data_IF_272768349668
#
_entry.id   IF_272768349668
#
_cell.length_a   1.000
_cell.length_b   1.000
_cell.length_c   1.000
_cell.angle_alpha   90.00
_cell.angle_beta   90.00
_cell.angle_gamma   90.00
#
_symmetry.space_group_name_H-M   'P 1'
#
loop_
_entity.id
_entity.type
_entity.pdbx_description
1 polymer ?
#
# COMPACT_ATOMS: atom_id res chain seq x y z
N UNK A 1 -5.86 17.47 6.50
CA UNK A 1 -7.11 16.78 5.56
C UNK A 1 -5.30 16.11 4.97
N UNK A 2 -5.30 14.67 5.27
CA UNK A 2 -4.12 13.70 5.01
C UNK A 2 -4.22 13.41 3.14
N UNK A 3 -5.79 13.25 3.18
CA UNK A 3 -5.89 12.87 1.45
C UNK A 3 -5.45 13.57 1.03
N UNK A 4 -5.52 15.42 0.85
CA UNK A 4 -4.57 16.26 -0.25
C UNK A 4 -3.53 16.29 -0.33
N UNK A 5 -2.63 16.13 0.88
CA UNK A 5 -1.32 15.80 0.67
C UNK A 5 -1.07 14.30 -0.12
N UNK A 6 -1.60 13.28 0.30
CA UNK A 6 -1.19 12.05 -0.24
C UNK A 6 -1.50 12.35 -1.78
N UNK A 7 -2.68 12.64 -2.44
CA UNK A 7 -3.08 13.02 -3.75
C UNK A 7 -1.88 13.76 -4.57
N UNK A 8 -1.78 15.01 -3.80
CA UNK A 8 -0.57 15.80 -4.96
C UNK A 8 0.87 15.16 -4.55
N UNK A 9 1.49 14.56 -3.18
CA UNK A 9 2.58 13.26 -3.50
C UNK A 9 2.53 12.96 -4.78
N UNK A 10 1.57 12.12 -4.99
CA UNK A 10 1.49 10.88 -6.35
C UNK A 10 1.06 11.47 -7.61
N UNK A 11 0.60 13.03 -8.02
CA UNK A 11 0.28 13.27 -8.97
C UNK A 11 2.06 13.62 -9.14
N UNK A 12 3.20 14.36 -8.08
CA UNK A 12 4.35 15.18 -8.48
C UNK A 12 5.55 13.93 -8.32
N UNK A 13 5.20 12.74 -8.31
CA UNK A 13 6.09 11.77 -8.05
C UNK A 13 6.61 10.97 -9.03
N UNK A 14 8.01 11.27 -10.26
CA UNK A 14 8.23 10.11 -11.06
C UNK A 14 8.55 9.10 -10.46
N UNK A 15 8.57 8.51 -9.57
CA UNK A 15 8.97 7.28 -8.79
C UNK A 15 7.84 7.32 -7.89
N UNK A 16 6.61 7.07 -8.32
CA UNK A 16 5.63 6.67 -7.26
C UNK A 16 5.34 5.61 -6.39
N UNK A 17 6.46 4.33 -6.43
CA UNK A 17 6.46 3.31 -5.46
C UNK A 17 7.41 3.63 -4.51
N UNK A 18 7.86 4.52 -4.85
CA UNK A 18 8.70 5.47 -3.22
C UNK A 18 7.81 5.96 -2.40
N UNK A 19 7.46 6.55 -3.33
CA UNK A 19 6.14 7.57 -2.05
C UNK A 19 5.08 6.59 -1.48
N UNK A 20 4.92 5.38 -1.57
CA UNK A 20 3.64 4.45 -1.20
C UNK A 20 4.07 4.21 0.05
N UNK A 21 5.88 3.85 0.57
CA UNK A 21 5.72 3.76 1.77
C UNK A 21 5.03 4.30 2.75
N UNK A 22 5.75 5.91 2.58
CA UNK A 22 5.44 7.48 3.26
C UNK A 22 3.78 7.48 3.42
N UNK A 23 3.18 6.84 2.00
CA UNK A 23 1.42 7.30 2.33
C UNK A 23 0.80 6.24 2.72
N UNK A 24 1.18 5.03 3.04
CA UNK A 24 0.98 3.95 3.37
C UNK A 24 1.14 4.18 4.94
N UNK A 25 1.99 4.35 5.79
CA UNK A 25 2.40 4.71 7.12
C UNK A 25 1.52 5.32 7.02
N UNK A 26 1.41 6.68 6.44
CA UNK A 26 0.36 8.07 7.39
C UNK A 26 -1.10 7.71 7.31
N UNK A 27 -1.27 7.07 5.95
CA UNK A 27 -3.18 6.29 6.09
C UNK A 27 -3.21 5.06 7.45
N UNK A 28 -1.71 4.14 7.47
CA UNK A 28 -2.13 3.38 8.43
C UNK A 28 -1.78 3.86 9.88
N UNK A 29 -1.58 5.09 10.71
CA UNK A 29 -0.93 5.63 11.66
C UNK A 29 -2.71 6.50 11.78
N UNK A 30 -2.78 7.11 10.93
CA UNK A 30 -4.46 7.95 11.20
C UNK A 30 -5.77 7.08 11.36
N UNK A 31 -5.63 5.73 10.85
CA UNK A 31 -6.83 4.61 11.02
C UNK A 31 -6.33 3.53 12.04
N UNK A 32 -5.21 3.63 12.83
CA UNK A 32 -5.20 2.39 13.89
C UNK A 32 -4.96 1.20 13.39
N UNK A 33 -3.86 1.21 12.36
CA UNK A 33 -3.75 0.43 11.58
C UNK A 33 -2.29 -0.54 11.85
N UNK A 34 -2.16 -1.68 12.07
CA UNK A 34 -1.18 -2.52 12.07
C UNK A 34 -0.35 -2.85 11.20
N UNK A 35 -0.95 -3.04 9.77
CA UNK A 35 -0.37 -3.55 8.31
C UNK A 35 -1.99 -2.61 7.78
N UNK A 36 -0.78 -2.22 6.52
CA UNK A 36 -1.51 -1.65 5.18
C UNK A 36 -0.77 -2.55 3.93
N UNK A 37 -1.70 -2.87 2.81
CA UNK A 37 -1.22 -3.50 1.95
C UNK A 37 -2.05 -2.64 0.87
N UNK A 38 -1.14 -2.52 0.05
CA UNK A 38 -1.61 -1.62 -1.97
C UNK A 38 -1.77 -3.02 -2.64
N UNK A 39 -2.40 -3.34 -3.22
CA UNK A 39 -2.51 -4.44 -3.93
C UNK A 39 -2.69 -3.63 -5.89
N UNK A 40 -2.00 -4.10 -6.55
CA UNK A 40 -1.83 -3.85 -8.09
C UNK A 40 -2.83 -5.08 -8.52
N UNK A 41 -3.91 -4.67 -9.04
CA UNK A 41 -4.56 -5.42 -10.17
C UNK A 41 -4.22 -4.92 -11.63
N UNK A 42 -3.96 -6.49 -12.30
CA UNK A 42 -4.19 -5.83 -13.92
C UNK A 42 -5.19 -6.62 -14.32
N UNK A 43 -5.76 -6.71 -15.80
CA UNK A 43 -6.61 -7.34 -16.14
C UNK A 43 -5.89 -8.36 -17.14
N UNK A 44 -6.65 -9.34 -17.00
CA UNK A 44 -6.38 -11.05 -17.63
C UNK A 44 -7.56 -10.65 -18.72
N UNK A 45 -7.63 -10.22 -19.94
CA UNK A 45 -8.81 -10.24 -20.77
C UNK A 45 -9.49 -11.92 -20.96
N UNK A 46 -10.88 -12.25 -20.73
CA UNK A 46 -11.40 -13.39 -20.93
C UNK A 46 -11.17 -13.81 -19.49
N UNK A 47 -10.51 -13.54 -18.04
CA UNK A 47 -9.86 -14.29 -16.89
C UNK A 47 -10.01 -13.24 -15.86
N UNK A 48 -10.26 -12.22 -15.75
CA UNK A 48 -10.94 -11.32 -14.64
C UNK A 48 -9.20 -10.14 -14.24
N UNK A 49 -9.23 -10.64 -13.01
CA UNK A 49 -7.88 -9.80 -12.69
C UNK A 49 -6.66 -10.50 -12.05
N UNK A 50 -5.55 -10.56 -12.49
CA UNK A 50 -4.04 -11.06 -11.57
C UNK A 50 -4.30 -9.79 -10.60
N UNK A 51 -3.91 -10.62 -9.33
CA UNK A 51 -3.58 -9.62 -8.35
C UNK A 51 -1.77 -9.60 -7.54
N UNK A 52 -1.45 -8.68 -7.79
CA UNK A 52 0.36 -8.10 -6.86
C UNK A 52 0.14 -7.42 -6.00
N UNK A 53 0.82 -8.14 -4.82
CA UNK A 53 1.76 -6.84 -3.53
C UNK A 53 2.23 -5.53 -4.63
N UNK A 54 1.88 -4.46 -4.40
CA UNK A 54 2.68 -3.32 -5.15
C UNK A 54 3.35 -3.14 -4.04
N UNK A 55 3.46 -2.51 -2.53
CA UNK A 55 3.71 -1.84 -1.80
C UNK A 55 3.01 -2.33 -0.23
N UNK A 56 3.95 -2.73 1.05
CA UNK A 56 3.17 -2.50 2.08
C UNK A 56 3.91 -1.84 3.30
N UNK A 57 3.30 -1.67 4.52
CA UNK A 57 3.83 -1.35 5.96
C UNK A 57 3.02 -2.09 6.77
N UNK A 58 4.10 -2.02 7.72
CA UNK A 58 4.21 -2.91 9.57
C UNK A 58 4.32 -2.08 9.75
N UNK A 59 3.72 -1.79 11.31
CA UNK A 59 4.06 -0.86 11.89
C UNK A 59 4.63 -1.01 12.69
N UNK A 60 6.18 -0.45 12.85
CA UNK A 60 7.45 -0.70 13.48
C UNK A 60 7.23 -0.98 15.09
N UNK A 61 6.48 -0.78 15.59
CA UNK A 61 6.14 -0.53 16.69
C UNK A 61 4.93 -1.72 17.29
N UNK A 62 4.29 -2.41 16.24
CA UNK A 62 3.76 -3.77 16.47
C UNK A 62 4.45 -4.64 17.13
N UNK A 63 4.16 -5.01 18.28
CA UNK A 63 5.32 -6.26 19.00
C UNK A 63 5.49 -7.60 18.55
N UNK A 64 4.87 -8.11 17.57
CA UNK A 64 4.12 -9.07 17.09
C UNK A 64 5.09 -9.17 15.77
N UNK A 65 5.09 -10.53 14.91
CA UNK A 65 5.44 -11.24 13.73
C UNK A 65 4.58 -10.74 12.89
N UNK A 66 4.31 -9.86 11.67
CA UNK A 66 3.77 -9.82 10.68
C UNK A 66 4.91 -10.71 9.74
N UNK A 67 4.11 -11.50 8.63
CA UNK A 67 4.74 -12.21 7.45
C UNK A 67 4.25 -11.17 6.49
N UNK A 68 5.35 -10.88 5.35
CA UNK A 68 5.61 -10.28 4.33
C UNK A 68 3.84 -10.70 3.56
N UNK A 69 3.30 -9.45 3.10
CA UNK A 69 2.37 -9.76 2.42
C UNK A 69 2.50 -10.83 1.13
N UNK A 70 1.20 -11.89 0.64
CA UNK A 70 1.91 -12.36 -0.06
C UNK A 70 0.33 -12.62 -0.99
N UNK A 71 -0.18 -13.06 -1.91
CA UNK A 71 -1.64 -13.09 -2.77
C UNK A 71 -1.57 -14.66 -2.65
N UNK A 72 -2.72 -15.22 -2.43
CA UNK A 72 -3.46 -16.17 -2.83
C UNK A 72 -4.03 -16.97 -3.88
N UNK A 73 -3.38 -17.45 -4.42
CA UNK A 73 -3.78 -17.91 -5.38
C UNK A 73 -4.98 -19.08 -5.79
#
# INVERSE_FOLDING_TARGET
MAAVRVVRRLREAGDWQREMDGILETLCRAMDCQRGILFRLRELPGQGFAQSVAAYWIDPLFGGELASPTVIM
#
